data_IF_160522551634
#
_entry.id   IF_160522551634
#
_cell.length_a   1.000
_cell.length_b   1.000
_cell.length_c   1.000
_cell.angle_alpha   90.00
_cell.angle_beta   90.00
_cell.angle_gamma   90.00
#
_symmetry.space_group_name_H-M   'P 1'
#
loop_
_entity.id
_entity.type
_entity.pdbx_description
1 polymer ?
#
# COMPACT_ATOMS: atom_id res chain seq x y z
N UNK A 1 -5.06 -15.15 -3.76
CA UNK A 1 -3.86 -15.82 -3.04
C UNK A 1 -2.58 -14.81 -3.29
N UNK A 2 -1.93 -14.47 -2.54
CA UNK A 2 -0.51 -14.25 -2.96
C UNK A 2 0.49 -14.75 -1.62
N UNK A 3 1.50 -15.91 -2.43
CA UNK A 3 2.43 -15.64 -1.06
C UNK A 3 3.99 -16.08 -1.73
N UNK A 4 4.53 -15.83 -0.51
CA UNK A 4 5.83 -15.97 -1.08
C UNK A 4 6.38 -17.66 -1.21
N UNK A 5 7.37 -17.73 -2.05
CA UNK A 5 7.97 -19.29 -2.82
C UNK A 5 8.38 -20.22 -1.55
N UNK A 6 8.57 -19.58 -0.30
CA UNK A 6 9.00 -20.77 1.17
C UNK A 6 7.61 -20.49 1.93
N UNK A 7 6.76 -19.84 1.42
CA UNK A 7 5.26 -19.69 2.18
C UNK A 7 5.12 -18.90 3.54
N UNK A 8 6.79 -18.86 3.63
CA UNK A 8 6.86 -18.28 4.68
C UNK A 8 6.08 -16.89 5.29
N UNK A 9 5.54 -16.05 4.52
CA UNK A 9 4.47 -14.54 4.45
C UNK A 9 3.72 -14.61 3.10
N UNK A 10 2.43 -14.14 3.40
CA UNK A 10 1.66 -14.19 2.21
C UNK A 10 0.38 -13.04 2.70
N UNK A 11 -0.28 -13.03 2.22
CA UNK A 11 -1.84 -12.61 1.93
C UNK A 11 -3.06 -13.31 1.23
N UNK A 12 -3.86 -13.47 1.92
CA UNK A 12 -4.73 -14.65 1.55
C UNK A 12 -6.68 -13.35 2.29
N UNK A 13 -7.20 -12.55 1.04
CA UNK A 13 -7.98 -12.09 1.12
C UNK A 13 -9.33 -11.59 -0.68
N UNK A 14 -9.85 -10.68 -0.61
CA UNK A 14 -10.75 -10.06 -1.60
C UNK A 14 -10.03 -8.92 -2.08
N UNK A 15 -10.29 -8.47 -3.07
CA UNK A 15 -10.58 -7.09 -3.33
C UNK A 15 -11.88 -6.75 -4.18
N UNK A 16 -12.38 -5.60 -3.59
CA UNK A 16 -13.78 -4.89 -4.44
C UNK A 16 -13.09 -3.90 -4.59
N UNK A 17 -13.87 -2.94 -5.56
CA UNK A 17 -13.93 -2.00 -6.31
C UNK A 17 -14.00 -1.75 -7.41
N UNK A 18 -13.86 -0.48 -7.99
CA UNK A 18 -13.76 0.14 -9.50
C UNK A 18 -12.67 0.76 -10.02
N UNK A 19 -12.87 0.87 -11.54
CA UNK A 19 -12.04 0.65 -12.14
C UNK A 19 -12.66 2.18 -13.44
N UNK A 20 -12.63 3.54 -13.32
CA UNK A 20 -12.92 4.05 -14.73
C UNK A 20 -12.16 4.67 -15.44
N UNK A 21 -12.17 4.43 -17.00
CA UNK A 21 -11.45 5.10 -17.73
C UNK A 21 -12.19 5.87 -18.82
N UNK A 22 -11.98 6.96 -18.55
CA UNK A 22 -12.26 8.05 -19.38
C UNK A 22 -11.73 8.47 -20.36
N UNK A 23 -11.89 8.53 -22.27
CA UNK A 23 -10.84 8.89 -22.93
C UNK A 23 -9.61 8.82 -22.88
N UNK A 24 -8.90 7.47 -22.53
CA UNK A 24 -8.15 6.44 -22.61
C UNK A 24 -7.41 6.97 -21.36
N UNK A 25 -7.72 7.69 -20.30
CA UNK A 25 -7.47 8.04 -19.17
C UNK A 25 -8.07 7.63 -17.91
N UNK A 26 -7.49 6.79 -16.91
CA UNK A 26 -7.67 6.68 -15.64
C UNK A 26 -8.48 7.85 -14.50
N UNK A 27 -9.56 7.68 -14.62
CA UNK A 27 -10.43 8.78 -14.50
C UNK A 27 -10.98 8.42 -12.92
N UNK A 28 -10.92 7.26 -12.40
CA UNK A 28 -11.06 6.58 -11.25
C UNK A 28 -10.73 5.17 -10.58
N UNK A 29 -9.85 4.95 -9.52
CA UNK A 29 -9.32 3.58 -9.54
C UNK A 29 -9.52 3.43 -7.49
N UNK A 30 -10.84 3.14 -6.98
CA UNK A 30 -10.85 2.57 -5.83
C UNK A 30 -11.13 1.48 -5.66
N UNK A 31 -10.02 1.07 -4.69
CA UNK A 31 -10.21 -0.63 -4.28
C UNK A 31 -9.98 -0.78 -2.74
N UNK A 32 -10.95 -1.78 -2.35
CA UNK A 32 -10.59 -2.29 -1.27
C UNK A 32 -10.14 -3.86 -0.82
N UNK A 33 -9.22 -3.88 -0.02
CA UNK A 33 -8.78 -5.14 -0.23
C UNK A 33 -8.35 -5.80 1.19
N UNK A 34 -9.22 -6.38 1.82
CA UNK A 34 -9.96 -7.21 3.05
C UNK A 34 -9.45 -8.40 2.83
N UNK A 35 -8.46 -9.10 4.01
CA UNK A 35 -8.31 -10.27 4.21
C UNK A 35 -7.21 -10.52 5.26
N UNK A 36 -6.49 -11.51 5.09
CA UNK A 36 -4.98 -11.83 6.57
C UNK A 36 -3.83 -11.94 5.54
N UNK A 37 -2.92 -11.65 6.50
CA UNK A 37 -1.47 -10.99 6.26
C UNK A 37 -0.62 -11.74 7.05
N UNK A 38 0.29 -12.92 6.78
CA UNK A 38 1.42 -13.48 7.82
C UNK A 38 2.36 -13.31 7.48
N UNK A 39 3.90 -13.56 8.68
CA UNK A 39 5.27 -13.62 7.81
C UNK A 39 5.93 -12.25 7.81
N UNK A 40 6.96 -12.05 7.85
CA UNK A 40 8.02 -10.58 7.75
C UNK A 40 8.58 -11.14 6.55
N UNK A 41 9.38 -9.70 5.29
CA UNK A 41 9.86 -9.61 4.72
C UNK A 41 11.12 -9.55 5.00
N UNK A 42 12.51 -10.08 4.21
CA UNK A 42 14.02 -9.59 4.40
C UNK A 42 13.90 -7.79 4.97
N UNK A 43 12.92 -6.69 4.52
CA UNK A 43 13.39 -5.98 4.50
C UNK A 43 12.33 -5.21 5.91
N UNK A 44 11.23 -5.88 6.08
CA UNK A 44 9.96 -5.30 7.01
C UNK A 44 9.83 -6.22 7.77
N UNK A 45 9.83 -5.96 9.25
CA UNK A 45 9.96 -7.30 10.64
C UNK A 45 8.67 -7.11 11.33
N UNK A 46 8.34 -7.62 12.37
CA UNK A 46 7.29 -7.32 13.49
C UNK A 46 6.15 -7.31 12.71
N UNK A 47 5.59 -8.43 12.06
CA UNK A 47 4.51 -9.05 11.60
C UNK A 47 3.52 -9.64 12.83
N UNK A 48 2.31 -9.21 12.76
CA UNK A 48 1.94 -10.05 14.24
C UNK A 48 1.75 -11.48 13.58
N UNK A 49 1.64 -12.96 14.83
CA UNK A 49 1.97 -13.96 14.42
C UNK A 49 0.56 -14.64 14.05
N UNK A 50 0.72 -15.29 12.69
CA UNK A 50 -0.13 -15.97 11.97
C UNK A 50 -0.94 -15.20 11.18
N UNK A 51 -2.22 -15.89 10.84
CA UNK A 51 -3.19 -14.90 9.89
C UNK A 51 -3.83 -13.80 10.49
N UNK A 52 -3.25 -12.80 10.39
CA UNK A 52 -3.32 -11.51 10.80
C UNK A 52 -4.58 -10.64 10.02
N UNK A 53 -5.65 -10.09 10.21
CA UNK A 53 -6.67 -9.38 9.42
C UNK A 53 -5.94 -8.12 9.15
N UNK A 54 -5.76 -7.57 7.75
CA UNK A 54 -5.30 -6.60 7.32
C UNK A 54 -6.00 -6.07 6.17
N UNK A 55 -6.37 -4.80 6.09
CA UNK A 55 -7.09 -3.66 4.95
C UNK A 55 -5.91 -2.94 4.44
N UNK A 56 -6.54 -2.78 2.75
CA UNK A 56 -5.85 -1.95 2.15
C UNK A 56 -6.57 -0.95 1.28
N UNK A 57 -6.65 0.41 1.25
CA UNK A 57 -7.45 1.15 0.47
C UNK A 57 -6.58 1.72 -0.48
N UNK A 58 -6.35 1.10 -2.10
CA UNK A 58 -6.17 2.09 -2.99
C UNK A 58 -7.26 3.27 -3.64
N UNK A 59 -6.85 4.59 -3.92
CA UNK A 59 -7.39 5.77 -4.71
C UNK A 59 -6.81 6.38 -5.18
N UNK A 60 -7.32 6.81 -6.41
CA UNK A 60 -6.62 7.50 -7.66
C UNK A 60 -6.52 8.84 -7.03
N UNK A 61 -5.48 9.81 -6.65
CA UNK A 61 -4.92 11.20 -6.16
C UNK A 61 -5.44 12.13 -7.26
N UNK A 62 -5.85 12.88 -7.09
CA UNK A 62 -5.88 14.08 -8.02
C UNK A 62 -4.49 14.98 -8.45
N UNK A 63 -3.53 14.66 -7.28
CA UNK A 63 -2.61 15.18 -7.62
C UNK A 63 -1.66 16.59 -7.29
N UNK A 64 -3.07 17.41 -6.61
CA UNK A 64 -2.72 18.68 -6.11
C UNK A 64 -1.90 19.10 -4.85
N UNK A 65 -2.15 17.98 -3.99
CA UNK A 65 -1.01 18.59 -2.78
C UNK A 65 -0.06 18.05 -3.12
N UNK A 66 1.42 18.63 -1.89
CA UNK A 66 2.60 18.17 -2.20
C UNK A 66 2.86 16.97 -1.90
N UNK A 67 2.29 16.15 -0.19
CA UNK A 67 1.94 14.84 -0.74
C UNK A 67 1.66 13.58 -1.88
N UNK A 68 0.56 13.78 -2.70
CA UNK A 68 0.28 13.37 -4.04
C UNK A 68 1.51 13.55 -4.91
N UNK A 69 2.58 14.03 -4.83
CA UNK A 69 3.58 13.59 -5.39
C UNK A 69 4.68 12.78 -5.32
N UNK A 70 5.43 11.89 -5.95
CA UNK A 70 6.36 11.41 -5.86
C UNK A 70 7.52 12.02 -5.55
N UNK A 71 7.95 11.49 -4.04
CA UNK A 71 8.94 12.31 -3.10
C UNK A 71 10.31 12.02 -3.64
N UNK A 72 11.49 13.03 -3.29
CA UNK A 72 12.53 13.09 -4.41
C UNK A 72 13.50 11.70 -3.56
N UNK A 73 13.93 11.05 -4.41
CA UNK A 73 14.61 9.70 -4.00
C UNK A 73 14.08 8.84 -3.12
N UNK A 74 12.73 8.96 -3.15
CA UNK A 74 11.88 8.07 -2.49
C UNK A 74 11.96 8.02 -0.85
N UNK A 75 12.03 9.15 -0.40
CA UNK A 75 12.38 9.93 0.91
C UNK A 75 11.20 8.65 1.71
N UNK A 76 11.39 7.84 2.92
CA UNK A 76 10.92 7.58 3.84
C UNK A 76 9.85 7.95 4.74
N UNK A 77 10.27 9.59 5.10
CA UNK A 77 10.38 9.87 6.62
C UNK A 77 10.27 11.28 5.76
N UNK A 78 9.26 11.99 5.50
CA UNK A 78 8.92 13.65 4.62
C UNK A 78 9.10 14.52 6.08
N UNK A 79 8.73 14.34 7.35
CA UNK A 79 8.95 15.13 8.57
C UNK A 79 9.88 15.44 8.55
N UNK A 80 11.10 14.34 8.46
CA UNK A 80 12.33 15.10 9.52
C UNK A 80 13.57 15.48 8.05
N UNK A 81 13.02 15.13 6.90
CA UNK A 81 13.73 15.68 5.70
C UNK A 81 13.31 17.11 5.40
N UNK A 82 12.15 17.55 5.75
CA UNK A 82 11.10 19.21 5.65
C UNK A 82 11.58 19.44 7.75
N UNK A 83 12.05 19.06 8.46
CA UNK A 83 12.13 19.72 9.50
C UNK A 83 12.93 19.11 10.90
N UNK A 84 14.23 18.77 10.48
CA UNK A 84 15.22 18.30 11.07
C UNK A 84 15.47 18.55 12.68
N UNK A 85 14.68 19.69 13.33
CA UNK A 85 15.26 19.91 14.19
C UNK A 85 14.35 19.66 15.16
N UNK A 86 13.40 18.53 15.52
CA UNK A 86 12.78 18.26 16.69
C UNK A 86 12.81 16.65 17.04
#
# INVERSE_FOLDING_TARGET
LIGSADGQMGYQGKIEGMILVDKGRLAKFDLLVLGKHWGNSRYTQGARPGKAPMGQVFRLSDGKRASDRIPPQGIRWAPGYWNPAT
#
